data_IF_597669797049
#
_entry.id   IF_597669797049
#
_cell.length_a   1.000
_cell.length_b   1.000
_cell.length_c   1.000
_cell.angle_alpha   90.00
_cell.angle_beta   90.00
_cell.angle_gamma   90.00
#
_symmetry.space_group_name_H-M   'P 1'
#
loop_
_entity.id
_entity.type
_entity.pdbx_description
1 polymer ?
#
# COMPACT_ATOMS: atom_id res chain seq x y z
N UNK A 1 17.83 -16.91 -14.12
CA UNK A 1 17.45 -17.19 -15.94
C UNK A 1 16.47 -18.77 -16.03
N UNK A 2 16.70 -19.66 -15.54
CA UNK A 2 15.96 -20.72 -15.56
C UNK A 2 14.20 -20.35 -15.08
N UNK A 3 14.70 -20.18 -14.04
CA UNK A 3 13.08 -19.88 -13.02
C UNK A 3 12.57 -18.86 -13.65
N UNK A 4 13.27 -18.02 -14.11
CA UNK A 4 12.11 -16.45 -14.79
C UNK A 4 11.56 -16.54 -16.10
N UNK A 5 12.56 -17.46 -16.84
CA UNK A 5 11.90 -17.92 -18.30
C UNK A 5 10.72 -18.65 -18.29
N UNK A 6 10.60 -19.76 -17.15
CA UNK A 6 9.26 -20.23 -16.60
C UNK A 6 8.49 -19.24 -16.13
N UNK A 7 7.92 -17.89 -15.42
CA UNK A 7 7.20 -17.58 -14.86
C UNK A 7 7.00 -16.32 -16.12
N UNK A 8 7.59 -15.57 -16.73
CA UNK A 8 7.87 -15.09 -18.27
C UNK A 8 6.91 -16.09 -19.25
N UNK A 9 7.04 -17.01 -19.19
CA UNK A 9 6.36 -17.96 -20.49
C UNK A 9 5.08 -18.07 -19.70
N UNK A 10 4.70 -18.81 -18.67
CA UNK A 10 3.60 -18.35 -17.90
C UNK A 10 2.73 -17.65 -18.10
N UNK A 11 2.93 -16.36 -17.80
CA UNK A 11 2.72 -15.21 -18.30
C UNK A 11 2.01 -14.80 -19.45
N UNK A 12 3.06 -15.16 -20.36
CA UNK A 12 2.30 -15.08 -21.73
C UNK A 12 0.99 -15.94 -22.09
N UNK A 13 1.20 -17.12 -21.63
CA UNK A 13 -0.29 -18.19 -21.66
C UNK A 13 -1.14 -17.49 -20.95
N UNK A 14 -1.04 -16.71 -20.04
CA UNK A 14 -2.03 -16.35 -19.07
C UNK A 14 -2.66 -14.57 -20.04
N UNK A 15 -1.50 -14.34 -20.62
CA UNK A 15 -2.24 -13.14 -21.40
C UNK A 15 -2.70 -14.00 -22.75
N UNK A 16 -2.41 -14.53 -23.30
CA UNK A 16 -3.26 -14.85 -24.51
C UNK A 16 -4.28 -16.00 -23.77
N UNK A 17 -4.45 -16.19 -23.21
CA UNK A 17 -6.02 -16.67 -22.67
C UNK A 17 -6.91 -15.50 -22.19
N UNK A 18 -6.33 -14.46 -21.48
CA UNK A 18 -6.87 -13.32 -21.46
C UNK A 18 -7.61 -12.62 -22.71
N UNK A 19 -6.97 -12.97 -23.54
CA UNK A 19 -7.80 -12.28 -25.12
C UNK A 19 -8.19 -13.12 -25.34
N UNK A 20 -7.93 -14.47 -26.04
CA UNK A 20 -8.61 -15.60 -26.51
C UNK A 20 -8.71 -16.69 -25.52
N UNK A 21 -10.25 -17.13 -24.40
CA UNK A 21 -10.18 -17.60 -23.57
C UNK A 21 -10.03 -19.34 -24.33
N UNK A 22 -10.08 -19.68 -25.79
CA UNK A 22 -10.00 -21.22 -25.81
C UNK A 22 -9.19 -21.49 -26.54
N UNK A 23 -7.72 -20.38 -27.01
CA UNK A 23 -6.31 -20.81 -27.12
C UNK A 23 -5.96 -22.41 -26.51
N UNK A 24 -6.16 -23.57 -27.72
CA UNK A 24 -5.58 -24.97 -27.29
C UNK A 24 -4.06 -24.64 -26.91
N UNK A 25 -3.57 -24.44 -27.56
CA UNK A 25 -1.89 -24.03 -27.24
C UNK A 25 -1.26 -23.55 -26.01
N UNK A 26 -2.11 -22.64 -25.94
CA UNK A 26 -2.17 -21.59 -24.41
C UNK A 26 -2.49 -22.20 -23.05
N UNK A 27 -3.65 -23.23 -23.49
CA UNK A 27 -4.32 -23.92 -22.25
C UNK A 27 -3.49 -25.04 -22.30
N UNK A 28 -2.68 -25.64 -23.05
CA UNK A 28 -1.92 -27.02 -23.10
C UNK A 28 -0.47 -26.84 -21.86
N UNK A 29 -0.14 -25.71 -22.66
CA UNK A 29 1.27 -24.95 -22.44
C UNK A 29 1.01 -24.22 -20.40
N UNK A 30 0.41 -23.76 -20.57
CA UNK A 30 0.03 -23.09 -19.09
C UNK A 30 -0.57 -24.52 -17.88
N UNK A 31 -1.11 -25.05 -18.81
CA UNK A 31 -1.02 -26.34 -17.74
C UNK A 31 -0.03 -27.37 -17.19
N UNK A 32 1.30 -27.38 -17.86
CA UNK A 32 2.85 -27.29 -17.72
C UNK A 32 3.54 -26.67 -16.71
N UNK A 33 3.28 -24.92 -16.65
CA UNK A 33 3.79 -24.22 -16.38
C UNK A 33 3.15 -24.22 -14.79
N UNK A 34 1.98 -23.68 -14.18
CA UNK A 34 1.28 -23.60 -13.41
C UNK A 34 1.74 -24.19 -12.50
N UNK A 35 2.01 -25.20 -12.40
CA UNK A 35 2.38 -25.47 -11.07
C UNK A 35 3.60 -25.60 -10.71
N UNK A 36 4.57 -25.50 -11.73
CA UNK A 36 6.16 -24.55 -11.20
C UNK A 36 5.73 -23.59 -11.12
N UNK A 37 5.32 -22.50 -11.37
CA UNK A 37 5.11 -20.93 -11.24
C UNK A 37 4.58 -20.92 -9.49
N UNK A 38 3.42 -22.02 -9.50
CA UNK A 38 2.90 -22.05 -8.25
C UNK A 38 4.16 -22.83 -6.98
N UNK A 39 5.00 -23.01 -7.37
CA UNK A 39 6.17 -23.81 -6.33
C UNK A 39 7.36 -22.70 -6.31
N UNK A 40 7.49 -22.07 -7.38
CA UNK A 40 8.39 -20.78 -7.04
C UNK A 40 7.73 -19.82 -6.59
N UNK A 41 6.54 -19.91 -6.80
CA UNK A 41 5.51 -18.29 -5.41
C UNK A 41 5.28 -18.66 -4.31
N UNK A 42 5.39 -20.08 -3.83
CA UNK A 42 5.13 -20.60 -2.77
C UNK A 42 7.31 -20.19 -2.30
N UNK A 43 7.79 -20.54 -2.70
CA UNK A 43 8.78 -20.69 -2.58
C UNK A 43 9.92 -18.98 -2.34
N UNK A 44 8.84 -17.97 -3.10
CA UNK A 44 9.45 -17.09 -3.10
C UNK A 44 9.07 -16.01 -1.41
N UNK A 45 7.40 -16.59 -1.39
CA UNK A 45 6.48 -16.02 -0.14
C UNK A 45 7.55 -16.53 1.50
N UNK A 46 7.70 -17.95 1.18
CA UNK A 46 8.44 -18.54 2.49
C UNK A 46 9.85 -17.52 2.82
N UNK A 47 10.63 -17.60 1.63
CA UNK A 47 11.86 -16.56 2.18
C UNK A 47 11.25 -15.35 2.32
N UNK A 48 10.46 -14.81 1.82
CA UNK A 48 10.26 -13.03 2.38
C UNK A 48 9.94 -13.27 3.91
N UNK A 49 9.45 -14.60 4.81
CA UNK A 49 8.33 -14.51 5.86
C UNK A 49 9.47 -14.65 6.58
N UNK A 50 10.85 -15.84 6.12
CA UNK A 50 12.03 -15.85 6.81
C UNK A 50 12.48 -15.11 7.39
N UNK A 51 12.91 -13.62 6.55
CA UNK A 51 13.57 -12.60 6.22
C UNK A 51 12.70 -11.81 7.33
N UNK A 52 11.04 -11.59 7.09
CA UNK A 52 10.25 -11.16 8.49
C UNK A 52 10.75 -11.85 9.84
N UNK A 53 10.90 -12.75 9.91
CA UNK A 53 11.21 -13.33 11.14
C UNK A 53 12.47 -13.03 11.35
N UNK A 54 13.63 -13.28 11.05
CA UNK A 54 14.84 -12.51 11.06
C UNK A 54 15.05 -11.33 11.46
N UNK A 55 14.51 -9.96 10.59
CA UNK A 55 13.83 -8.79 10.68
C UNK A 55 13.36 -8.48 12.34
N UNK A 56 12.66 -9.44 12.82
CA UNK A 56 11.80 -9.38 14.49
C UNK A 56 13.19 -9.44 15.64
N UNK A 57 13.76 -9.99 15.21
CA UNK A 57 14.92 -10.86 15.89
C UNK A 57 16.21 -9.68 15.91
N UNK A 58 15.99 -8.72 15.43
CA UNK A 58 17.61 -7.46 15.31
C UNK A 58 17.06 -7.11 16.84
N UNK A 59 18.14 -6.69 17.53
CA UNK A 59 18.28 -6.08 18.20
C UNK A 59 18.30 -4.17 18.23
N UNK A 60 17.35 -3.72 18.46
CA UNK A 60 16.92 -2.29 18.57
C UNK A 60 18.70 -1.01 18.63
N UNK A 61 19.13 -0.78 17.71
CA UNK A 61 20.62 -0.27 17.83
C UNK A 61 19.96 1.46 17.22
N UNK A 62 20.98 1.69 17.79
CA UNK A 62 20.90 3.25 17.26
C UNK A 62 20.70 3.56 15.08
N UNK A 63 21.37 2.52 15.18
CA UNK A 63 21.78 2.23 13.35
C UNK A 63 20.21 2.06 12.75
N UNK A 64 19.21 1.05 13.16
CA UNK A 64 18.44 0.79 12.78
C UNK A 64 17.31 2.12 13.29
N UNK A 65 17.05 2.40 14.56
CA UNK A 65 16.26 3.65 14.26
C UNK A 65 16.09 4.21 13.89
N UNK A 66 17.70 4.67 13.68
CA UNK A 66 18.10 5.66 12.04
C UNK A 66 17.48 5.53 10.76
N UNK A 67 17.87 4.12 10.24
CA UNK A 67 17.38 3.54 9.50
C UNK A 67 15.76 3.66 9.10
N UNK A 68 14.97 3.11 10.22
CA UNK A 68 13.76 3.51 10.49
C UNK A 68 13.07 4.87 10.39
N UNK A 69 14.23 6.16 10.59
CA UNK A 69 13.32 7.19 10.81
C UNK A 69 13.53 7.31 8.87
N UNK A 70 14.98 6.93 8.85
CA UNK A 70 15.05 7.73 6.96
C UNK A 70 14.04 6.64 5.96
N UNK A 71 13.40 5.62 6.61
CA UNK A 71 12.44 4.50 5.59
C UNK A 71 11.07 5.78 5.72
N UNK A 72 10.75 5.98 6.99
CA UNK A 72 9.25 6.82 7.04
C UNK A 72 9.31 8.41 6.12
N UNK A 73 10.73 9.14 5.90
CA UNK A 73 10.62 9.90 5.09
C UNK A 73 10.42 9.52 3.28
N UNK A 74 11.24 8.74 3.15
CA UNK A 74 11.35 7.49 1.73
C UNK A 74 9.56 7.30 1.29
N UNK A 75 9.34 6.91 2.64
CA UNK A 75 8.01 6.23 2.06
C UNK A 75 6.78 7.45 1.54
N UNK A 76 7.17 8.05 2.33
CA UNK A 76 6.00 9.63 1.95
C UNK A 76 6.57 9.96 0.77
N UNK A 77 7.94 10.27 0.29
CA UNK A 77 8.25 10.43 -0.96
C UNK A 77 7.42 9.49 -2.26
N UNK A 78 8.20 8.48 -1.84
CA UNK A 78 7.50 7.76 -3.19
C UNK A 78 6.27 7.50 -3.32
N UNK A 79 5.70 7.34 -2.49
CA UNK A 79 4.06 7.10 -2.36
C UNK A 79 3.53 8.57 -3.03
N UNK A 80 3.74 9.52 -3.03
CA UNK A 80 3.52 10.95 -3.84
C UNK A 80 3.80 10.92 -5.23
N UNK A 81 5.05 10.61 -5.22
CA UNK A 81 5.91 10.36 -6.61
C UNK A 81 5.19 9.41 -7.35
N UNK A 82 4.90 8.94 -6.94
CA UNK A 82 3.86 7.78 -8.02
C UNK A 82 2.80 8.53 -8.93
N UNK A 83 2.38 8.56 -7.79
CA UNK A 83 1.00 9.70 -8.33
C UNK A 83 1.49 11.13 -9.12
N UNK A 84 2.62 11.67 -9.48
CA UNK A 84 3.35 12.80 -10.62
C UNK A 84 3.42 13.83 -9.60
N UNK A 85 3.71 13.74 -7.54
CA UNK A 85 4.09 14.88 -6.85
C UNK A 85 5.56 15.09 -7.47
N UNK A 86 5.78 16.16 -7.75
CA UNK A 86 7.12 16.53 -8.08
C UNK A 86 8.05 17.05 -6.80
N UNK A 87 8.18 17.16 -5.76
CA UNK A 87 9.38 17.46 -4.64
C UNK A 87 9.95 16.17 -4.84
N UNK A 88 11.45 16.42 -4.62
CA UNK A 88 12.58 15.80 -4.51
C UNK A 88 11.97 15.47 -2.99
N UNK A 89 12.94 14.28 -2.65
CA UNK A 89 13.08 13.55 -1.36
C UNK A 89 13.84 14.85 -0.19
N UNK A 90 14.82 15.62 -0.36
CA UNK A 90 15.50 16.71 0.09
C UNK A 90 14.34 17.77 0.52
N UNK A 91 13.64 18.19 -0.21
CA UNK A 91 12.20 18.57 -0.45
C UNK A 91 11.16 18.36 0.57
N UNK A 92 10.85 17.01 0.89
CA UNK A 92 9.57 16.32 1.69
C UNK A 92 10.66 16.53 2.50
N UNK A 93 11.37 15.89 3.34
CA UNK A 93 12.31 15.75 4.27
C UNK A 93 12.06 17.15 4.85
N UNK A 94 12.80 18.63 4.35
CA UNK A 94 12.56 19.76 5.19
C UNK A 94 11.06 20.17 5.02
N UNK A 95 10.64 19.49 4.36
CA UNK A 95 9.15 20.09 4.71
C UNK A 95 8.31 19.27 6.17
N UNK A 96 8.70 18.07 6.48
CA UNK A 96 8.40 17.09 7.47
C UNK A 96 9.39 17.57 8.92
N UNK A 97 10.03 17.84 8.43
CA UNK A 97 11.14 17.89 9.95
C UNK A 97 11.37 19.67 9.78
N UNK A 98 11.13 20.35 8.99
CA UNK A 98 11.19 22.11 9.56
C UNK A 98 10.19 22.73 9.61
N UNK A 99 9.08 22.25 8.90
CA UNK A 99 7.70 22.93 8.54
C UNK A 99 8.10 23.90 7.61
N UNK A 100 9.31 24.46 6.86
CA UNK A 100 9.67 25.14 5.67
C UNK A 100 8.67 24.77 4.43
N UNK A 101 8.27 25.75 3.35
CA UNK A 101 7.79 25.46 2.30
C UNK A 101 8.65 25.90 1.42
N UNK A 102 8.86 25.21 0.61
CA UNK A 102 9.34 24.88 -1.00
C UNK A 102 9.36 25.76 -2.24
N UNK A 103 9.61 27.10 -2.10
CA UNK A 103 9.56 28.13 -3.85
C UNK A 103 9.47 27.34 -4.74
N UNK A 104 8.64 27.63 -5.40
CA UNK A 104 8.30 27.24 -7.23
C UNK A 104 7.46 25.82 -6.75
N UNK A 105 7.17 25.31 -6.07
CA UNK A 105 6.19 23.94 -5.89
C UNK A 105 4.82 24.40 -5.44
N UNK A 106 4.09 23.66 -5.60
CA UNK A 106 2.35 24.05 -5.41
C UNK A 106 2.19 23.57 -4.30
N UNK A 107 0.99 24.42 -3.65
CA UNK A 107 0.40 24.23 -1.90
C UNK A 107 -0.28 22.47 -2.26
N UNK A 108 -0.51 22.36 -2.78
CA UNK A 108 -0.98 20.83 -3.98
C UNK A 108 -0.32 19.90 -3.04
N UNK A 109 1.09 19.82 -3.71
CA UNK A 109 2.42 19.04 -3.67
C UNK A 109 2.72 18.67 -2.17
N UNK A 110 2.43 20.06 -1.55
CA UNK A 110 2.95 20.10 0.20
C UNK A 110 1.82 19.40 1.20
N UNK A 111 0.21 19.96 0.85
CA UNK A 111 -0.08 19.28 1.71
C UNK A 111 -0.74 17.81 0.98
N UNK A 112 -0.49 17.34 -0.23
CA UNK A 112 -0.37 15.94 -0.05
C UNK A 112 1.09 14.97 0.50
N UNK A 113 1.81 15.81 0.83
CA UNK A 113 3.21 15.38 1.84
C UNK A 113 2.68 15.91 3.03
N UNK A 114 2.40 16.32 4.24
CA UNK A 114 1.66 16.75 4.76
C UNK A 114 0.65 15.81 5.58
N UNK A 115 -0.19 15.54 4.53
CA UNK A 115 -1.50 14.62 4.19
C UNK A 115 -1.25 13.11 4.92
N UNK A 116 -0.03 12.99 3.81
CA UNK A 116 0.51 11.79 3.95
C UNK A 116 1.36 11.62 5.38
N UNK A 117 1.77 12.33 6.00
CA UNK A 117 2.97 11.90 6.91
C UNK A 117 1.48 12.04 8.28
N UNK A 118 0.68 12.96 8.13
CA UNK A 118 -0.49 12.57 9.09
C UNK A 118 -0.98 11.32 9.26
N UNK A 119 -1.50 10.59 7.77
CA UNK A 119 -1.98 9.44 7.43
C UNK A 119 -1.19 8.28 7.93
N UNK A 120 0.36 8.38 7.76
CA UNK A 120 1.15 7.23 8.59
C UNK A 120 1.23 7.48 10.07
N UNK A 121 1.35 8.53 10.38
CA UNK A 121 1.51 8.28 12.02
C UNK A 121 -0.09 8.14 12.33
N UNK A 122 -1.15 8.49 11.84
CA UNK A 122 -2.19 7.92 12.71
C UNK A 122 -2.16 6.33 12.25
N UNK A 123 -2.12 5.71 11.06
CA UNK A 123 -1.38 3.94 11.19
C UNK A 123 -0.77 3.72 12.04
N UNK A 124 0.30 4.19 12.44
CA UNK A 124 1.65 3.70 13.72
C UNK A 124 0.92 4.05 15.11
N UNK A 125 0.10 4.85 15.39
CA UNK A 125 -0.48 5.20 16.49
C UNK A 125 -1.84 4.41 17.04
N UNK A 126 -2.48 4.28 16.20
CA UNK A 126 -3.65 4.10 15.97
C UNK A 126 -4.12 2.47 15.61
N UNK A 127 -3.87 2.32 14.65
CA UNK A 127 -4.25 1.09 13.66
C UNK A 127 -3.52 -0.55 14.70
N UNK A 128 -2.29 0.07 14.43
CA UNK A 128 -0.87 -1.58 14.60
C UNK A 128 -1.79 -2.11 16.02
N UNK A 129 -2.32 -1.39 16.65
CA UNK A 129 -2.66 -1.60 18.43
C UNK A 129 -4.18 -2.39 18.44
N UNK A 130 -4.31 -2.02 17.26
CA UNK A 130 -6.34 -2.08 17.15
C UNK A 130 -6.36 -3.83 17.14
N UNK A 131 -7.13 -4.50 17.50
CA UNK A 131 -7.49 -6.09 16.49
C UNK A 131 -8.47 -5.41 15.54
N UNK A 132 -9.49 -4.91 15.29
CA UNK A 132 -10.23 -4.59 14.23
C UNK A 132 -9.91 -3.77 13.03
N UNK A 133 -10.11 -4.55 11.69
CA UNK A 133 -9.73 -3.96 10.65
C UNK A 133 -10.99 -3.46 9.89
N UNK A 134 -11.37 -3.14 10.91
CA UNK A 134 -12.74 -2.09 10.14
C UNK A 134 -12.49 -1.11 9.33
N UNK A 135 -12.38 -1.17 7.57
CA UNK A 135 -12.42 -0.13 7.18
C UNK A 135 -13.17 1.27 7.42
N UNK A 136 -13.50 1.48 8.53
CA UNK A 136 -14.70 2.27 9.46
C UNK A 136 -13.72 3.15 9.87
N UNK A 137 -12.26 2.61 10.48
CA UNK A 137 -11.31 3.48 10.95
C UNK A 137 -10.65 3.49 10.36
N UNK A 138 -9.96 3.09 8.98
CA UNK A 138 -9.38 3.39 7.94
C UNK A 138 -10.02 4.43 6.71
N UNK A 139 -11.40 4.02 5.79
CA UNK A 139 -11.87 4.84 5.57
C UNK A 139 -12.51 6.19 6.00
N UNK A 140 -12.95 6.00 7.05
CA UNK A 140 -13.28 7.09 8.05
C UNK A 140 -12.64 7.99 8.53
N UNK A 141 -11.20 8.00 8.08
CA UNK A 141 -10.05 8.96 8.36
C UNK A 141 -8.60 9.52 7.91
N UNK A 142 -8.92 8.27 6.53
CA UNK A 142 -7.86 8.55 5.63
C UNK A 142 -8.78 9.37 4.31
N UNK A 143 -9.78 10.25 4.18
CA UNK A 143 -9.80 11.52 3.56
C UNK A 143 -8.27 12.32 3.27
N UNK A 144 -7.31 12.15 2.13
CA UNK A 144 -6.66 13.02 1.68
C UNK A 144 -6.64 14.55 2.64
N UNK A 145 -5.96 14.78 3.62
CA UNK A 145 -6.02 15.99 4.60
C UNK A 145 -5.37 16.96 3.53
N UNK A 146 -5.88 18.22 2.93
CA UNK A 146 -7.13 18.66 2.74
C UNK A 146 -6.69 19.75 1.75
N UNK A 147 -7.49 20.75 1.62
CA UNK A 147 -8.05 21.81 1.57
C UNK A 147 -9.34 22.21 2.29
N UNK A 148 -9.99 22.61 3.74
CA UNK A 148 -10.85 23.22 3.74
C UNK A 148 -12.21 23.09 3.70
N UNK A 149 -12.40 21.21 3.25
CA UNK A 149 -13.99 20.70 3.46
C UNK A 149 -14.09 19.57 3.80
N UNK A 150 -13.59 19.28 5.22
CA UNK A 150 -13.58 17.86 4.95
C UNK A 150 -13.82 17.50 6.51
N UNK A 151 -13.82 18.08 7.32
CA UNK A 151 -14.37 18.45 9.18
C UNK A 151 -16.07 17.76 9.11
N UNK A 152 -16.83 18.65 8.25
CA UNK A 152 -18.22 18.11 8.55
C UNK A 152 -18.35 16.92 7.61
N UNK A 153 -17.71 16.78 6.84
CA UNK A 153 -17.47 15.21 5.82
C UNK A 153 -17.57 14.13 6.96
N UNK A 154 -16.44 14.24 7.71
CA UNK A 154 -15.97 13.24 8.45
C UNK A 154 -16.54 12.95 9.90
N UNK A 155 -17.10 14.21 10.34
CA UNK A 155 -18.17 14.24 11.69
C UNK A 155 -18.73 13.11 11.07
N UNK A 156 -19.77 13.81 10.01
CA UNK A 156 -21.16 13.05 9.61
C UNK A 156 -20.48 11.53 9.45
N UNK A 157 -19.91 11.00 8.87
CA UNK A 157 -19.27 9.54 8.35
C UNK A 157 -19.07 8.91 9.04
N UNK A 158 -18.32 9.50 10.46
CA UNK A 158 -18.44 8.54 12.07
C UNK A 158 -19.83 9.00 12.44
N UNK A 159 -20.64 9.79 12.60
CA UNK A 159 -21.95 9.96 13.09
C UNK A 159 -22.50 8.47 12.11
N UNK A 160 -22.21 8.26 10.76
CA UNK A 160 -23.35 7.58 10.11
C UNK A 160 -22.60 5.81 10.41
N UNK A 161 -21.32 5.50 10.82
CA UNK A 161 -20.90 4.30 11.17
C UNK A 161 -20.98 4.36 12.28
N UNK A 162 -21.84 5.01 12.99
CA UNK A 162 -22.35 4.64 14.57
C UNK A 162 -23.43 4.27 15.04
N UNK A 163 -24.39 4.39 13.15
CA UNK A 163 -25.64 3.79 13.31
C UNK A 163 -26.40 4.40 12.25
N UNK A 164 -25.96 3.17 11.38
CA UNK A 164 -25.92 3.11 9.74
C UNK A 164 -27.72 3.34 9.22
N UNK A 165 -28.65 3.28 9.86
CA UNK A 165 -30.14 3.35 9.52
C UNK A 165 -30.82 4.89 9.87
N UNK A 166 -30.12 6.08 9.37
CA UNK A 166 -30.39 7.42 9.23
C UNK A 166 -30.75 8.31 8.82
N UNK A 167 -29.70 8.25 7.87
CA UNK A 167 -29.63 9.32 6.75
C UNK A 167 -30.00 8.76 5.05
N UNK A 168 -30.84 9.44 4.26
CA UNK A 168 -31.59 9.06 3.18
C UNK A 168 -30.48 8.75 2.18
N UNK A 169 -29.05 9.64 2.12
CA UNK A 169 -28.30 9.10 0.98
C UNK A 169 -26.84 9.81 1.68
N UNK A 170 -25.71 8.90 1.35
CA UNK A 170 -24.19 8.70 2.22
C UNK A 170 -23.68 9.71 1.20
N UNK A 171 -22.49 10.52 1.98
CA UNK A 171 -21.56 11.23 1.30
C UNK A 171 -20.89 10.86 0.01
N UNK A 172 -20.39 9.39 0.41
CA UNK A 172 -19.48 8.25 -0.45
C UNK A 172 -20.45 8.38 -1.91
N UNK A 173 -21.68 8.22 -1.57
CA UNK A 173 -22.50 8.04 -2.88
C UNK A 173 -22.80 9.50 -3.46
N UNK A 174 -22.81 10.39 -2.76
CA UNK A 174 -22.53 11.92 -3.55
C UNK A 174 -21.35 12.25 -4.55
N UNK A 175 -19.95 11.96 -3.88
CA UNK A 175 -18.82 11.89 -4.40
C UNK A 175 -18.95 10.58 -5.73
N UNK A 176 -19.03 9.68 -5.56
CA UNK A 176 -19.17 8.50 -6.30
C UNK A 176 -20.13 8.97 -7.32
N UNK A 177 -21.32 9.80 -7.47
CA UNK A 177 -21.91 10.19 -8.47
C UNK A 177 -21.35 11.07 -9.24
N UNK A 178 -21.29 11.97 -8.49
CA UNK A 178 -20.51 13.16 -9.03
C UNK A 178 -19.38 12.53 -9.94
N UNK A 179 -18.83 11.87 -9.67
CA UNK A 179 -17.38 11.12 -10.36
C UNK A 179 -17.99 10.46 -11.59
N UNK A 180 -18.27 9.84 -11.41
CA UNK A 180 -18.84 8.90 -12.55
C UNK A 180 -19.00 9.50 -14.12
N UNK A 181 -19.64 10.85 -13.96
CA UNK A 181 -19.30 11.89 -15.02
C UNK A 181 -18.32 11.89 -15.49
N UNK A 182 -17.07 12.04 -14.84
CA UNK A 182 -15.67 12.83 -15.31
C UNK A 182 -14.32 11.82 -15.38
N UNK A 183 -14.35 10.69 -14.98
CA UNK A 183 -13.30 10.02 -15.02
C UNK A 183 -12.75 8.58 -15.93
N UNK A 184 -12.38 8.45 -16.88
CA UNK A 184 -11.48 7.46 -17.63
C UNK A 184 -10.29 7.44 -16.19
N UNK A 185 -10.09 6.56 -15.72
CA UNK A 185 -8.67 6.31 -14.67
C UNK A 185 -8.11 5.71 -15.63
N UNK A 186 -7.68 6.00 -17.31
CA UNK A 186 -6.96 5.48 -18.01
C UNK A 186 -7.90 4.71 -18.73
N UNK A 187 -7.75 3.11 -18.97
CA UNK A 187 -8.45 2.04 -19.77
C UNK A 187 -10.12 1.31 -19.26
N UNK A 188 -10.08 2.01 -17.83
CA UNK A 188 -10.49 1.18 -16.27
C UNK A 188 -11.83 2.32 -16.37
N UNK A 189 -13.29 1.47 -16.16
CA UNK A 189 -14.64 1.91 -15.69
C UNK A 189 -14.83 1.77 -14.58
N UNK A 190 -14.78 2.79 -13.10
CA UNK A 190 -14.28 2.24 -12.14
C UNK A 190 -16.20 1.65 -12.12
N UNK A 191 -16.47 1.21 -10.92
CA UNK A 191 -17.07 0.69 -10.54
C UNK A 191 -18.59 1.87 -10.32
N UNK A 192 -19.69 1.30 -10.65
CA UNK A 192 -21.20 2.53 -10.73
C UNK A 192 -21.71 3.04 -9.44
N UNK A 193 -21.66 4.22 -9.14
CA UNK A 193 -21.75 4.90 -7.66
C UNK A 193 -22.66 4.35 -6.68
N UNK A 194 -23.56 3.85 -7.12
CA UNK A 194 -24.65 2.49 -6.58
C UNK A 194 -23.87 1.79 -5.30
N UNK A 195 -23.07 1.07 -6.42
CA UNK A 195 -22.56 -0.55 -5.74
C UNK A 195 -21.20 -0.26 -5.00
N UNK A 196 -21.01 1.19 -5.13
CA UNK A 196 -19.36 1.69 -4.44
C UNK A 196 -19.64 1.22 -2.90
N UNK A 197 -20.79 1.18 -2.26
CA UNK A 197 -20.80 1.08 -0.66
C UNK A 197 -20.85 -0.43 -0.79
N UNK A 198 -21.44 -1.22 -1.30
CA UNK A 198 -21.94 -2.72 -1.48
C UNK A 198 -20.28 -3.58 -1.58
N UNK A 199 -19.70 -2.97 -2.42
CA UNK A 199 -18.26 -3.56 -2.96
C UNK A 199 -17.14 -2.99 -2.11
N UNK A 200 -17.33 -1.91 -1.30
CA UNK A 200 -16.41 -1.73 0.22
C UNK A 200 -16.87 -2.73 1.07
N UNK A 201 -18.59 -2.56 1.48
CA UNK A 201 -18.31 -3.63 2.79
C UNK A 201 -18.25 -5.26 2.04
N UNK A 202 -18.12 -5.45 1.16
CA UNK A 202 -17.78 -7.09 0.62
C UNK A 202 -15.86 -6.93 0.78
N UNK A 203 -15.26 -5.96 0.30
CA UNK A 203 -13.83 -5.68 0.81
C UNK A 203 -13.39 -5.74 2.70
N UNK A 204 -14.38 -5.52 3.07
CA UNK A 204 -14.18 -5.65 4.67
C UNK A 204 -14.80 -6.66 5.17
N UNK A 205 -15.82 -7.29 4.82
CA UNK A 205 -16.22 -8.82 5.30
C UNK A 205 -14.54 -9.88 4.35
N UNK A 206 -14.84 -9.73 3.07
CA UNK A 206 -12.89 -10.36 2.55
C UNK A 206 -12.20 -10.32 3.82
N UNK A 207 -11.88 -8.94 4.16
CA UNK A 207 -10.63 -8.88 5.05
C UNK A 207 -10.90 -9.43 6.49
N UNK A 208 -12.37 -9.74 6.73
CA UNK A 208 -12.43 -9.91 8.51
C UNK A 208 -12.44 -11.79 7.58
N UNK A 209 -12.81 -12.42 6.47
CA UNK A 209 -13.18 -14.00 6.58
C UNK A 209 -12.16 -14.75 7.10
N UNK A 210 -12.29 -15.37 8.18
CA UNK A 210 -11.24 -16.59 8.62
C UNK A 210 -10.56 -17.19 7.57
N UNK A 211 -10.93 -17.33 6.36
CA UNK A 211 -9.76 -18.28 5.25
C UNK A 211 -9.26 -17.23 4.75
N UNK A 212 -9.18 -15.62 4.35
CA UNK A 212 -8.66 -15.11 4.39
C UNK A 212 -7.34 -14.76 5.04
N UNK A 213 -7.02 -14.71 6.76
CA UNK A 213 -6.60 -14.70 7.47
C UNK A 213 -5.25 -15.89 7.67
N UNK A 214 -5.42 -16.64 7.09
CA UNK A 214 -4.63 -18.23 6.29
C UNK A 214 -3.98 -17.84 5.10
N UNK A 215 -4.35 -17.03 4.47
CA UNK A 215 -3.46 -16.40 3.42
C UNK A 215 -1.87 -15.91 4.23
N UNK A 216 -0.98 -15.97 2.64
CA UNK A 216 0.24 -15.29 3.05
C UNK A 216 0.07 -13.66 3.34
N UNK A 217 0.60 -13.25 4.23
CA UNK A 217 0.02 -11.84 4.64
C UNK A 217 0.59 -10.62 3.11
N UNK A 218 1.24 -11.17 2.80
CA UNK A 218 1.85 -10.38 1.39
C UNK A 218 0.69 -10.74 0.07
N UNK A 219 0.08 -11.64 0.11
CA UNK A 219 -0.76 -12.12 -0.91
C UNK A 219 -2.12 -11.24 -0.33
N UNK A 220 -2.55 -11.40 0.73
CA UNK A 220 -3.97 -10.77 1.44
C UNK A 220 -3.35 -9.10 1.38
N UNK A 221 -2.35 -8.61 1.59
CA UNK A 221 -2.04 -7.10 1.13
C UNK A 221 -2.28 -6.63 -0.51
N UNK A 222 -1.64 -7.81 -1.35
CA UNK A 222 -1.73 -7.20 -2.73
C UNK A 222 -3.34 -7.27 -2.97
N UNK A 223 -4.01 -8.15 -2.41
CA UNK A 223 -5.37 -8.74 -3.33
C UNK A 223 -6.30 -7.14 -2.42
N UNK A 224 -5.96 -7.24 -1.29
CA UNK A 224 -6.48 -5.82 -0.65
C UNK A 224 -6.47 -4.95 -1.50
N UNK A 225 -5.36 -4.40 -1.90
CA UNK A 225 -5.02 -3.06 -2.17
C UNK A 225 -5.75 -2.98 -3.88
N UNK A 226 -5.58 -4.52 -4.23
CA UNK A 226 -5.63 -4.17 -6.03
C UNK A 226 -7.45 -3.95 -5.69
N UNK A 227 -8.20 -4.83 -4.68
CA UNK A 227 -9.97 -4.60 -4.69
C UNK A 227 -10.43 -2.87 -4.42
N UNK A 228 -9.66 -2.14 -3.60
CA UNK A 228 -9.80 -0.90 -3.05
C UNK A 228 -9.37 -0.34 -4.33
N UNK A 229 -8.36 -0.44 -5.38
CA UNK A 229 -8.34 0.40 -6.81
C UNK A 229 -8.92 -0.07 -7.77
N UNK A 230 -9.82 -0.75 -7.97
CA UNK A 230 -11.14 -1.26 -8.19
C UNK A 230 -12.08 -0.63 -8.18
N UNK A 231 -12.52 -0.52 -6.98
CA UNK A 231 -13.67 0.31 -6.04
C UNK A 231 -13.35 1.47 -6.61
N UNK A 232 -12.18 2.06 -6.34
CA UNK A 232 -11.81 3.19 -6.67
C UNK A 232 -13.00 4.35 -5.87
N UNK A 233 -13.20 4.14 -4.64
CA UNK A 233 -14.19 4.88 -3.54
C UNK A 233 -13.88 6.28 -3.44
N UNK A 234 -12.93 6.96 -3.50
CA UNK A 234 -12.82 8.46 -3.71
C UNK A 234 -12.72 9.29 -4.60
N UNK A 235 -12.59 10.38 -5.16
CA UNK A 235 -12.61 11.64 -5.86
C UNK A 235 -10.97 11.37 -6.13
N UNK A 236 -10.21 11.37 -5.10
CA UNK A 236 -8.48 11.22 -5.25
C UNK A 236 -8.29 10.95 -4.33
N UNK A 237 -6.53 10.30 -4.00
CA UNK A 237 -5.88 9.81 -3.36
C UNK A 237 -6.65 7.90 -3.61
N UNK A 238 -6.98 7.51 -4.03
CA UNK A 238 -7.30 5.79 -4.34
C UNK A 238 -6.04 4.86 -3.95
N UNK A 239 -4.78 5.60 -4.88
CA UNK A 239 -3.91 5.05 -4.97
C UNK A 239 -3.22 5.00 -4.09
N UNK A 240 -2.94 5.82 -3.09
CA UNK A 240 -2.30 6.27 -1.80
C UNK A 240 -2.68 5.57 -0.75
N UNK A 241 -3.97 5.71 -0.54
CA UNK A 241 -4.58 5.05 0.05
C UNK A 241 -5.20 3.09 0.26
N UNK A 242 -4.93 2.93 -1.08
CA UNK A 242 -4.35 1.50 -1.71
C UNK A 242 -3.02 1.10 -0.87
N UNK A 243 -2.31 1.47 -0.86
CA UNK A 243 -0.67 1.58 -0.77
C UNK A 243 -0.34 1.67 0.65
N UNK A 244 -1.21 2.39 1.40
CA UNK A 244 -1.28 2.59 2.99
C UNK A 244 -2.13 1.30 3.55
N UNK A 245 -3.17 0.85 2.79
CA UNK A 245 -4.09 -0.36 3.23
C UNK A 245 -3.13 -1.50 3.47
N UNK A 246 -2.50 -1.89 2.12
CA UNK A 246 -1.56 -3.05 1.75
C UNK A 246 -0.08 -2.53 3.11
N UNK A 247 0.28 -1.52 3.42
CA UNK A 247 1.15 -1.46 4.48
C UNK A 247 0.38 -1.36 6.03
N UNK A 248 -0.91 -1.44 5.94
CA UNK A 248 -1.62 -1.29 7.31
C UNK A 248 -1.49 -3.04 7.57
N UNK A 249 -2.06 -3.87 6.48
CA UNK A 249 -2.31 -5.46 6.50
C UNK A 249 -0.70 -6.13 6.97
N UNK A 250 0.45 -5.56 6.10
CA UNK A 250 1.66 -5.53 6.31
C UNK A 250 2.01 -5.91 7.93
N UNK A 251 2.48 -4.69 8.14
CA UNK A 251 2.95 -4.09 9.03
C UNK A 251 2.38 -4.94 10.57
N UNK A 252 1.02 -5.29 10.48
CA UNK A 252 0.25 -5.84 11.57
C UNK A 252 0.48 -7.34 11.27
N UNK A 253 1.82 -8.13 10.12
CA UNK A 253 1.59 -9.27 10.36
C UNK A 253 2.92 -9.07 10.50
N UNK A 254 3.70 -8.21 11.15
CA UNK A 254 4.92 -7.84 11.57
C UNK A 254 6.13 -7.60 10.77
N UNK A 255 5.85 -7.01 9.54
CA UNK A 255 6.53 -6.53 8.46
C UNK A 255 7.19 -5.41 8.70
N UNK A 256 8.06 -4.75 8.19
CA UNK A 256 8.27 -2.95 8.11
C UNK A 256 7.66 -2.50 7.00
N UNK A 257 7.05 -1.16 7.12
CA UNK A 257 6.89 -0.33 6.39
C UNK A 257 7.37 -0.58 4.67
N UNK A 258 7.12 -1.38 3.68
CA UNK A 258 7.49 -1.40 2.88
C UNK A 258 7.07 0.05 1.83
N UNK A 259 8.03 0.19 1.19
CA UNK A 259 7.87 1.19 0.13
C UNK A 259 8.33 0.43 -1.15
N UNK A 260 7.21 1.18 -2.22
CA UNK A 260 7.15 0.66 -3.53
C UNK A 260 7.83 2.37 -4.30
N UNK A 261 9.07 1.91 -4.62
CA UNK A 261 9.56 2.92 -5.55
C UNK A 261 8.99 3.52 -6.59
N UNK A 262 9.56 4.91 -6.85
CA UNK A 262 8.57 5.77 -7.81
C UNK A 262 9.68 5.41 -9.37
N UNK A 263 10.45 4.54 -8.84
CA UNK A 263 11.81 4.49 -10.15
C UNK A 263 10.99 3.21 -10.95
N UNK A 264 10.37 2.17 -10.25
CA UNK A 264 9.07 0.77 -10.29
C UNK A 264 7.89 1.47 -10.62
N UNK A 265 7.46 2.51 -11.16
CA UNK A 265 6.01 2.94 -11.40
C UNK A 265 5.97 2.52 -12.56
N UNK A 266 6.30 2.01 -13.57
CA UNK A 266 6.08 1.33 -14.72
C UNK A 266 5.71 0.00 -14.77
N UNK A 267 6.75 -0.63 -13.94
CA UNK A 267 6.34 -1.80 -12.97
C UNK A 267 4.90 -2.18 -12.62
N UNK A 268 4.43 -0.74 -11.94
CA UNK A 268 3.59 -1.19 -10.82
C UNK A 268 2.01 -1.12 -11.40
N UNK A 269 2.13 -0.05 -12.46
CA UNK A 269 1.06 -0.20 -13.47
C UNK A 269 1.08 -1.31 -14.30
N UNK A 270 2.09 -1.90 -14.97
CA UNK A 270 2.14 -3.31 -15.84
C UNK A 270 1.43 -4.23 -15.07
N UNK A 271 1.74 -4.70 -13.95
CA UNK A 271 1.36 -5.56 -13.02
C UNK A 271 -0.31 -5.44 -12.65
N UNK A 272 -0.59 -4.21 -12.00
CA UNK A 272 -2.04 -3.92 -11.82
C UNK A 272 -2.85 -3.90 -13.19
N UNK A 273 -2.40 -3.84 -14.30
CA UNK A 273 -2.49 -4.10 -15.91
C UNK A 273 -2.86 -5.54 -16.03
N UNK A 274 -2.11 -6.41 -15.80
CA UNK A 274 -2.46 -7.71 -15.83
C UNK A 274 -3.36 -8.37 -14.81
N UNK A 275 -3.40 -8.17 -13.62
CA UNK A 275 -4.33 -7.90 -12.49
C UNK A 275 -6.07 -7.92 -13.55
N UNK A 276 -5.96 -6.89 -14.04
CA UNK A 276 -7.13 -6.46 -14.79
C UNK A 276 -7.56 -7.93 -15.11
N UNK A 277 -6.59 -8.48 -16.03
CA UNK A 277 -7.06 -9.60 -17.37
C UNK A 277 -7.14 -10.65 -16.75
N UNK A 278 -7.32 -10.84 -15.24
CA UNK A 278 -7.39 -11.93 -14.13
C UNK A 278 -6.55 -12.73 -14.08
N UNK A 279 -4.75 -12.21 -13.77
CA UNK A 279 -3.96 -12.67 -13.25
C UNK A 279 -3.30 -11.63 -12.51
N UNK A 280 -3.86 -11.53 -10.54
CA UNK A 280 -2.78 -11.09 -9.60
C UNK A 280 -1.55 -11.83 -9.67
N UNK A 281 -1.00 -12.53 -9.57
CA UNK A 281 0.02 -13.47 -9.59
C UNK A 281 1.29 -12.38 -9.61
N UNK A 282 1.73 -11.51 -10.82
CA UNK A 282 2.87 -10.74 -11.07
C UNK A 282 2.30 -9.34 -10.04
N UNK A 283 1.47 -8.79 -9.74
CA UNK A 283 1.46 -7.68 -8.94
C UNK A 283 1.94 -8.18 -7.25
N UNK A 284 1.50 -9.45 -6.66
CA UNK A 284 1.65 -10.26 -5.73
C UNK A 284 3.45 -10.21 -5.23
N UNK A 285 3.75 -10.74 -6.85
CA UNK A 285 5.53 -11.09 -6.68
C UNK A 285 6.20 -9.55 -6.54
N UNK A 286 5.68 -8.73 -7.37
CA UNK A 286 5.68 -7.14 -7.54
C UNK A 286 5.93 -6.81 -5.59
N UNK A 287 4.88 -7.07 -5.03
CA UNK A 287 4.89 -6.46 -3.29
C UNK A 287 6.03 -7.35 -2.60
N UNK A 288 5.91 -8.64 -3.23
CA UNK A 288 6.94 -9.75 -2.11
C UNK A 288 8.60 -9.28 -2.64
N UNK A 289 8.95 -8.75 -3.71
CA UNK A 289 10.45 -8.25 -3.95
C UNK A 289 10.54 -7.24 -3.32
N UNK A 290 9.57 -6.33 -3.45
CA UNK A 290 9.83 -5.04 -2.83
C UNK A 290 10.04 -5.28 -1.01
N UNK A 291 8.79 -6.10 -0.42
CA UNK A 291 8.91 -6.69 0.65
C UNK A 291 10.38 -6.75 1.19
N UNK A 292 11.01 -7.98 0.25
CA UNK A 292 12.01 -8.64 0.64
C UNK A 292 13.33 -7.80 0.17
N UNK A 293 13.73 -6.59 -0.14
CA UNK A 293 14.18 -5.62 -0.72
C UNK A 293 14.16 -4.49 1.03
N UNK A 294 13.22 -4.15 1.37
CA UNK A 294 12.85 -3.58 2.54
C UNK A 294 13.57 -3.98 3.52
N UNK A 295 13.15 -5.58 4.10
CA UNK A 295 13.70 -6.70 4.91
C UNK A 295 15.18 -6.15 4.70
N UNK A 296 15.89 -6.64 3.39
CA UNK A 296 17.17 -6.48 3.63
C UNK A 296 18.08 -5.42 3.73
N UNK A 297 17.52 -4.03 3.43
CA UNK A 297 17.80 -3.42 3.91
C UNK A 297 18.38 -2.65 5.36
N UNK A 298 17.02 -3.55 6.08
CA UNK A 298 17.27 -2.96 7.47
C UNK A 298 17.78 -4.15 8.34
N UNK A 299 17.85 -5.39 7.90
CA UNK A 299 18.83 -6.11 8.24
C UNK A 299 20.32 -5.82 7.66
N UNK A 300 20.83 -5.23 6.90
CA UNK A 300 22.48 -5.02 6.47
C UNK A 300 22.62 -3.54 7.64
N UNK A 301 21.65 -2.79 7.82
CA UNK A 301 21.73 -1.62 8.20
C UNK A 301 21.65 -1.78 9.95
N UNK A 302 21.45 -2.94 10.30
CA UNK A 302 21.43 -3.59 11.85
C UNK A 302 23.18 -4.43 12.20
N UNK A 303 23.53 -5.21 10.75
CA UNK A 303 25.08 -6.10 11.25
C UNK A 303 25.89 -5.04 10.73
N UNK A 304 25.61 -3.61 10.34
CA UNK A 304 26.78 -2.70 9.58
C UNK A 304 27.27 -2.21 10.99
N UNK A 305 26.87 -2.29 12.36
CA UNK A 305 27.18 -1.55 13.53
C UNK A 305 28.00 -2.28 14.17
N UNK A 306 29.13 -2.16 14.38
CA UNK A 306 30.29 -2.67 15.23
C UNK A 306 30.14 -2.48 16.57
N UNK A 307 30.22 -2.77 17.52
CA UNK A 307 29.76 -1.79 18.98
C UNK A 307 30.87 -0.58 19.35
N UNK A 308 31.85 -0.18 18.67
CA UNK A 308 32.83 0.69 18.66
C UNK A 308 32.73 1.98 18.68
N UNK A 309 31.47 2.51 17.49
CA UNK A 309 32.16 3.55 16.88
C UNK A 309 30.49 4.51 16.80
N UNK A 310 29.51 3.83 17.79
CA UNK A 310 28.54 4.50 17.55
C UNK A 310 28.13 5.84 18.79
N UNK A 311 28.58 7.22 18.19
CA UNK A 311 28.32 8.43 19.94
C UNK A 311 27.10 8.36 19.92
N UNK A 312 26.34 8.18 21.48
CA UNK A 312 24.96 8.53 21.77
C UNK A 312 24.58 10.48 21.37
N UNK A 313 24.01 10.76 20.29
CA UNK A 313 23.74 11.80 20.26
C UNK A 313 22.10 11.77 20.88
N UNK A 314 21.90 12.43 22.10
CA UNK A 314 21.07 12.74 22.91
C UNK A 314 19.87 13.28 22.19
N UNK A 315 18.27 12.57 22.35
CA UNK A 315 17.38 12.89 21.77
C UNK A 315 16.54 14.31 22.81
N UNK A 316 16.51 15.18 21.60
CA UNK A 316 15.49 16.09 22.09
C UNK A 316 13.98 16.11 22.30
N UNK A 317 13.08 16.45 23.37
CA UNK A 317 12.06 15.81 23.74
C UNK A 317 10.78 15.77 22.78
N UNK A 318 10.48 16.21 21.46
CA UNK A 318 9.50 15.89 20.28
C UNK A 318 9.93 15.25 19.20
N UNK A 319 10.86 14.79 19.27
CA UNK A 319 11.62 13.93 17.95
C UNK A 319 11.75 12.56 18.25
N UNK A 320 11.49 12.27 19.82
CA UNK A 320 11.70 10.63 20.28
C UNK A 320 9.82 10.18 19.76
N UNK A 321 8.84 10.78 19.72
CA UNK A 321 7.40 10.62 19.85
C UNK A 321 7.58 10.43 18.32
N UNK A 322 8.08 10.29 17.49
CA UNK A 322 8.12 10.60 15.99
C UNK A 322 8.81 9.26 15.73
N UNK A 323 9.52 8.40 16.26
CA UNK A 323 10.73 7.71 15.67
C UNK A 323 10.77 6.49 17.02
N UNK A 324 9.59 6.31 17.86
CA UNK A 324 9.93 5.23 18.53
C UNK A 324 8.37 3.95 18.90
N UNK A 325 7.82 4.32 18.27
CA UNK A 325 6.75 3.34 18.04
C UNK A 325 6.37 2.85 16.69
#
# INVERSE_FOLDING_TARGET
MLEDNVLEADLCYAKALAYDPHHTEALVRRKRTLPLVNALDAKLLRRVEAKRDQFARLPHTSSLKRAMRESYFLHIYHTVAIEGNTLTLGQTRSILESGVAVGGKSIHEHNEVIGMDAALRYLNHSLLHSNDISLNVFVGRFTPVAPEYVKDQLDELVDWLRDPGTLEMSPIERAAIAHYKLVFVGRFTPVAPEYVKDQLDELVDWLRDPGTLEMSPIERAAIAHYKLVVVHPFIDGNGRTARLLLNLILMRAGFPPVILPVESRAEYYATLHTANLGDLRPFVRYVARHTENTLKFYISSAESCVPADCPEHELHGEESERIQS
#
